data_IF_206434865030
#
_entry.id   IF_206434865030
#
_cell.length_a   1.000
_cell.length_b   1.000
_cell.length_c   1.000
_cell.angle_alpha   90.00
_cell.angle_beta   90.00
_cell.angle_gamma   90.00
#
_symmetry.space_group_name_H-M   'P 1'
#
loop_
_entity.id
_entity.type
_entity.pdbx_description
1 polymer ?
#
# COMPACT_ATOMS: atom_id res chain seq x y z
N UNK A 1 11.31 20.38 0.86
CA UNK A 1 11.26 21.29 -0.17
C UNK A 1 13.19 21.92 -0.71
N UNK A 2 13.54 22.38 0.53
CA UNK A 2 15.01 22.75 0.51
C UNK A 2 15.76 21.81 -0.19
N UNK A 3 15.67 20.43 0.44
CA UNK A 3 16.68 19.28 -0.82
C UNK A 3 16.44 19.07 -2.37
N UNK A 4 15.30 19.53 -3.03
CA UNK A 4 14.80 19.10 -4.04
C UNK A 4 15.56 20.20 -4.36
N UNK A 5 15.61 21.34 -3.98
CA UNK A 5 15.98 22.49 -4.99
C UNK A 5 17.72 22.68 -4.96
N UNK A 6 18.09 22.44 -3.76
CA UNK A 6 19.51 21.93 -3.48
C UNK A 6 19.98 21.03 -5.19
N UNK A 7 19.42 19.90 -5.14
CA UNK A 7 19.20 18.99 -6.16
C UNK A 7 19.36 19.35 -7.64
N UNK A 8 18.43 20.23 -7.95
CA UNK A 8 18.10 20.83 -9.03
C UNK A 8 19.36 22.09 -9.17
N UNK A 9 19.43 22.79 -8.09
CA UNK A 9 20.53 23.17 -8.32
C UNK A 9 22.13 22.93 -9.02
N UNK A 10 22.55 21.71 -8.28
CA UNK A 10 23.29 21.13 -8.68
C UNK A 10 23.37 20.46 -10.06
N UNK A 11 22.09 19.53 -10.05
CA UNK A 11 22.07 18.90 -11.69
C UNK A 11 22.01 20.04 -13.07
N UNK A 12 22.07 21.50 -12.81
CA UNK A 12 21.99 22.51 -13.58
C UNK A 12 23.44 22.81 -13.81
N UNK A 13 24.20 22.37 -12.35
CA UNK A 13 25.80 22.88 -13.18
C UNK A 13 26.74 21.94 -13.13
N UNK A 14 25.54 20.52 -13.06
CA UNK A 14 26.83 19.59 -12.93
C UNK A 14 25.89 18.15 -13.77
N UNK A 15 26.25 18.31 -15.19
CA UNK A 15 25.28 17.59 -15.74
C UNK A 15 25.93 15.65 -15.89
N UNK A 16 26.59 15.29 -15.28
CA UNK A 16 27.62 14.45 -14.92
C UNK A 16 26.68 13.39 -14.02
N UNK A 17 26.14 14.35 -12.84
CA UNK A 17 25.78 14.02 -11.84
C UNK A 17 24.60 13.07 -11.54
N UNK A 18 24.36 11.65 -11.10
CA UNK A 18 23.14 11.35 -11.11
C UNK A 18 22.58 10.61 -9.87
N UNK A 19 21.56 11.59 -9.59
CA UNK A 19 21.08 11.18 -7.79
C UNK A 19 19.39 10.66 -8.30
N UNK A 20 20.06 9.77 -7.13
CA UNK A 20 18.89 8.77 -6.89
C UNK A 20 18.29 9.23 -5.52
N UNK A 21 16.53 9.60 -5.12
CA UNK A 21 16.01 9.97 -4.34
C UNK A 21 15.16 9.16 -3.77
N UNK A 22 15.15 8.47 -2.57
CA UNK A 22 14.31 7.24 -1.97
C UNK A 22 13.30 8.02 -0.84
N UNK A 23 12.32 7.72 -0.34
CA UNK A 23 11.37 7.96 0.47
C UNK A 23 10.12 7.12 0.58
N UNK A 24 9.90 6.75 1.73
CA UNK A 24 8.40 5.81 1.80
C UNK A 24 7.36 6.85 1.80
N UNK A 25 7.42 7.74 1.11
CA UNK A 25 5.78 8.57 0.63
C UNK A 25 6.01 9.25 -0.24
N UNK A 26 5.76 8.84 -1.40
CA UNK A 26 5.13 9.76 -3.05
C UNK A 26 4.74 11.19 -2.39
N UNK A 27 3.59 11.20 -1.99
CA UNK A 27 2.76 12.24 -1.51
C UNK A 27 3.44 13.63 -0.56
N UNK A 28 4.60 13.58 -0.01
CA UNK A 28 5.17 14.08 0.54
C UNK A 28 5.85 15.30 -0.78
N UNK A 29 6.47 14.40 -1.70
CA UNK A 29 7.16 15.09 -2.91
C UNK A 29 6.31 15.79 -3.47
N UNK A 30 5.21 15.16 -4.09
CA UNK A 30 4.24 16.06 -4.69
C UNK A 30 3.28 17.14 -4.28
N UNK A 31 2.84 17.24 -2.47
CA UNK A 31 3.04 18.38 -1.77
C UNK A 31 3.61 19.70 -1.82
N UNK A 32 4.73 19.24 -1.89
CA UNK A 32 5.56 20.64 -2.29
C UNK A 32 5.96 21.27 -3.06
N UNK A 33 4.67 21.31 -3.77
CA UNK A 33 4.68 21.82 -5.18
C UNK A 33 5.84 21.85 -6.51
N UNK A 34 6.66 20.71 -5.96
CA UNK A 34 7.82 20.66 -6.70
C UNK A 34 7.35 20.06 -7.66
N UNK A 35 7.37 21.03 -9.23
CA UNK A 35 7.35 20.34 -10.15
C UNK A 35 8.59 19.28 -10.62
N UNK A 36 8.62 17.75 -10.28
CA UNK A 36 9.80 17.13 -9.90
C UNK A 36 10.97 17.44 -11.04
N UNK A 37 11.98 18.28 -10.48
CA UNK A 37 13.08 18.75 -11.66
C UNK A 37 12.77 18.69 -12.84
N UNK A 38 11.69 19.41 -13.37
CA UNK A 38 11.10 20.27 -14.62
C UNK A 38 11.06 18.84 -15.62
N UNK A 39 10.55 17.64 -15.72
CA UNK A 39 10.50 16.39 -16.15
C UNK A 39 11.85 15.65 -16.05
N UNK A 40 12.69 15.76 -15.78
CA UNK A 40 14.14 15.27 -15.17
C UNK A 40 13.87 14.27 -14.87
N UNK A 41 13.37 13.88 -13.71
CA UNK A 41 12.99 12.89 -12.62
C UNK A 41 12.16 11.41 -13.57
N UNK A 42 13.09 9.94 -13.37
CA UNK A 42 11.82 9.22 -13.15
C UNK A 42 11.48 8.51 -11.81
N UNK A 43 10.11 8.67 -11.91
CA UNK A 43 9.32 8.08 -10.60
C UNK A 43 9.57 6.16 -10.72
N UNK A 44 10.44 5.03 -10.06
CA UNK A 44 10.44 4.22 -9.74
C UNK A 44 9.38 3.92 -8.51
N UNK A 45 8.75 3.07 -7.92
CA UNK A 45 8.48 2.06 -6.52
C UNK A 45 8.92 0.58 -6.68
N UNK A 46 9.19 0.45 -5.50
CA UNK A 46 9.60 -0.39 -5.03
C UNK A 46 8.87 -1.30 -4.24
N UNK A 47 8.40 -2.40 -4.96
CA UNK A 47 7.17 -3.51 -4.40
C UNK A 47 8.19 -4.67 -3.69
N UNK A 48 7.66 -5.66 -2.94
CA UNK A 48 7.80 -6.69 -2.04
C UNK A 48 8.66 -7.64 -3.15
N UNK A 49 9.13 -8.69 -3.08
CA UNK A 49 9.87 -9.26 -3.64
C UNK A 49 8.91 -10.50 -5.02
N UNK A 50 9.37 -10.29 -6.04
CA UNK A 50 8.33 -11.62 -7.02
C UNK A 50 8.67 -12.85 -7.22
N UNK A 51 8.35 -13.63 -7.51
CA UNK A 51 8.58 -15.02 -7.74
C UNK A 51 10.27 -15.37 -8.87
N UNK A 52 10.09 -13.96 -9.97
CA UNK A 52 11.23 -14.05 -10.85
C UNK A 52 12.91 -13.75 -9.95
N UNK A 53 12.66 -12.85 -9.22
CA UNK A 53 13.49 -12.73 -8.03
C UNK A 53 14.22 -13.68 -7.30
N UNK A 54 13.40 -14.25 -6.82
CA UNK A 54 13.59 -15.32 -5.82
C UNK A 54 14.25 -17.09 -6.67
N UNK A 55 13.95 -16.73 -7.98
CA UNK A 55 14.00 -17.95 -8.41
C UNK A 55 13.81 -19.19 -7.92
N UNK A 56 15.30 -20.08 -7.43
CA UNK A 56 14.73 -21.44 -7.09
C UNK A 56 14.29 -21.00 -5.36
N UNK A 57 14.36 -20.74 -5.09
CA UNK A 57 13.80 -20.47 -3.57
C UNK A 57 12.21 -19.89 -3.13
N UNK A 58 11.87 -19.30 -4.28
CA UNK A 58 10.48 -19.06 -4.40
C UNK A 58 9.58 -20.15 -3.94
N UNK A 59 8.85 -20.22 -3.09
CA UNK A 59 7.57 -20.78 -2.37
C UNK A 59 6.41 -20.76 -2.58
N UNK A 60 5.45 -20.44 -3.38
CA UNK A 60 3.90 -20.50 -3.50
C UNK A 60 3.53 -20.22 -2.17
N UNK A 61 3.32 -21.58 -1.53
CA UNK A 61 2.45 -21.73 -0.01
C UNK A 61 3.25 -20.55 0.79
N UNK A 62 4.81 -20.15 1.02
CA UNK A 62 5.24 -19.49 1.78
C UNK A 62 4.85 -18.05 1.35
N UNK A 63 4.69 -17.77 0.00
CA UNK A 63 4.01 -16.39 -0.25
C UNK A 63 2.91 -16.12 0.11
N UNK A 64 1.83 -17.22 -0.24
CA UNK A 64 0.39 -16.89 0.06
C UNK A 64 0.58 -16.60 1.66
N UNK A 65 1.36 -17.69 2.78
CA UNK A 65 0.88 -17.31 4.21
C UNK A 65 1.71 -16.13 4.94
N UNK A 66 3.09 -15.89 4.31
CA UNK A 66 4.19 -15.17 5.10
C UNK A 66 3.75 -13.74 4.31
N UNK A 67 3.39 -13.79 2.58
CA UNK A 67 4.26 -12.57 2.04
C UNK A 67 5.50 -12.63 1.40
N UNK A 68 5.70 -11.71 0.68
CA UNK A 68 7.00 -11.28 0.28
C UNK A 68 7.64 -10.59 0.27
N UNK A 69 7.51 -9.63 1.41
CA UNK A 69 8.37 -8.58 2.68
C UNK A 69 9.70 -9.08 2.44
N UNK A 70 10.79 -8.30 1.75
CA UNK A 70 12.26 -8.40 2.72
C UNK A 70 12.81 -8.56 3.96
N UNK A 71 12.26 -7.70 4.50
CA UNK A 71 11.89 -7.79 6.68
C UNK A 71 11.46 -9.44 6.61
N UNK A 72 10.31 -10.21 6.01
CA UNK A 72 9.74 -11.36 6.45
C UNK A 72 10.33 -12.03 5.83
N UNK A 73 10.37 -12.15 4.54
CA UNK A 73 11.32 -13.82 3.51
C UNK A 73 12.05 -14.03 4.59
N UNK A 74 11.87 -15.71 4.42
CA UNK A 74 13.71 -16.10 5.35
C UNK A 74 13.90 -16.04 6.34
N UNK A 75 12.87 -15.36 7.39
CA UNK A 75 12.75 -14.83 9.05
C UNK A 75 12.22 -15.96 9.51
N UNK A 76 13.08 -16.14 10.66
CA UNK A 76 13.21 -16.91 11.58
C UNK A 76 11.86 -17.34 12.57
N UNK A 77 10.91 -15.93 12.50
CA UNK A 77 9.15 -15.74 13.08
C UNK A 77 9.04 -14.49 12.13
N UNK A 78 8.59 -14.81 10.50
CA UNK A 78 7.81 -14.21 9.71
C UNK A 78 6.29 -13.56 10.29
N UNK A 79 5.37 -14.00 11.04
CA UNK A 79 4.48 -13.31 11.84
C UNK A 79 4.70 -12.34 13.03
N UNK A 80 5.81 -13.18 13.74
CA UNK A 80 5.82 -11.50 14.68
C UNK A 80 6.59 -10.34 13.78
N UNK A 81 7.58 -10.46 12.59
CA UNK A 81 7.87 -9.75 11.56
C UNK A 81 6.61 -8.65 11.20
N UNK A 82 5.86 -9.46 10.57
CA UNK A 82 4.85 -8.71 9.91
C UNK A 82 3.44 -8.01 10.83
N UNK A 83 3.58 -8.20 12.49
CA UNK A 83 2.92 -8.08 13.71
C UNK A 83 3.89 -6.15 13.30
N UNK A 84 4.43 -6.57 13.92
CA UNK A 84 5.68 -5.60 14.14
C UNK A 84 5.99 -4.69 12.57
N UNK A 85 5.62 -5.00 11.86
CA UNK A 85 5.76 -3.77 10.70
C UNK A 85 4.53 -3.10 10.21
N UNK A 86 3.45 -3.98 10.62
CA UNK A 86 1.81 -3.37 10.69
C UNK A 86 1.60 -2.20 11.86
N UNK A 87 2.13 -2.50 13.20
CA UNK A 87 2.06 -1.30 14.52
C UNK A 87 3.19 -0.49 14.26
N UNK A 88 4.44 -1.07 13.73
CA UNK A 88 5.98 0.41 14.31
C UNK A 88 5.48 1.03 12.62
N UNK A 89 5.72 0.31 11.46
CA UNK A 89 5.46 0.97 10.10
C UNK A 89 4.34 1.71 9.67
N UNK A 90 3.39 1.02 9.78
CA UNK A 90 2.33 1.24 8.39
C UNK A 90 1.35 2.81 9.74
N UNK A 91 0.78 1.97 10.95
CA UNK A 91 0.48 3.18 11.84
C UNK A 91 1.25 4.01 12.58
N UNK A 92 2.50 4.00 12.61
CA UNK A 92 3.49 5.56 13.02
C UNK A 92 3.45 6.13 11.90
N UNK A 93 3.79 5.82 10.65
CA UNK A 93 3.85 6.58 9.20
C UNK A 93 2.81 7.47 8.81
N UNK A 94 1.24 6.33 8.89
CA UNK A 94 0.56 7.47 8.60
C UNK A 94 -0.03 8.61 9.92
N UNK A 95 0.65 8.25 11.02
CA UNK A 95 0.62 9.09 12.49
C UNK A 95 1.42 10.02 12.14
N UNK A 96 2.74 9.71 11.76
CA UNK A 96 4.42 11.01 11.76
C UNK A 96 3.54 11.61 10.12
N UNK A 97 2.91 11.36 9.15
CA UNK A 97 2.37 12.09 8.50
C UNK A 97 1.35 12.76 8.26
N UNK A 98 0.98 12.80 9.57
CA UNK A 98 -0.75 13.78 10.10
C UNK A 98 -1.71 13.11 9.07
N UNK A 99 -1.68 12.28 8.29
CA UNK A 99 -2.89 12.00 7.54
C UNK A 99 -3.94 11.23 7.59
N UNK A 100 -4.10 11.02 9.16
CA UNK A 100 -5.29 10.23 9.95
C UNK A 100 -5.45 11.48 11.51
N UNK A 101 -6.95 11.64 11.67
CA UNK A 101 -6.80 12.73 12.91
C UNK A 101 -7.48 11.50 14.08
N UNK A 102 -8.03 10.11 13.47
CA UNK A 102 -8.39 9.45 14.53
C UNK A 102 -7.52 8.16 14.00
N UNK A 103 -6.98 8.04 14.77
CA UNK A 103 -6.03 6.64 14.59
C UNK A 103 -7.13 5.30 14.92
N UNK A 104 -8.15 5.36 15.96
CA UNK A 104 -8.77 4.37 16.34
C UNK A 104 -9.68 4.06 14.73
N UNK A 105 -10.33 5.16 14.21
CA UNK A 105 -11.00 4.93 13.20
C UNK A 105 -10.24 4.47 12.12
N UNK A 106 -8.91 4.67 12.06
CA UNK A 106 -8.20 3.86 10.72
C UNK A 106 -7.82 2.80 10.97
N UNK A 107 -7.43 2.04 12.16
CA UNK A 107 -7.55 1.02 12.45
C UNK A 107 -8.56 -0.10 11.97
N UNK A 108 -9.63 0.48 12.24
CA UNK A 108 -10.84 -0.55 12.21
C UNK A 108 -11.42 0.04 10.53
N UNK A 109 -11.06 0.49 10.13
CA UNK A 109 -10.89 0.71 8.50
C UNK A 109 -9.75 -0.57 8.01
N UNK A 110 -8.78 -0.64 8.57
CA UNK A 110 -7.92 -1.50 7.93
C UNK A 110 -8.24 -2.89 7.97
N UNK A 111 -9.23 -2.82 9.17
CA UNK A 111 -10.02 -4.26 9.69
C UNK A 111 -10.87 -4.48 8.54
N UNK A 112 -11.43 -3.50 8.60
CA UNK A 112 -13.08 -3.73 7.67
C UNK A 112 -12.65 -4.16 6.39
N UNK A 113 -11.88 -3.10 5.65
CA UNK A 113 -11.25 -3.11 4.28
C UNK A 113 -10.57 -4.28 4.04
N UNK A 114 -10.38 -4.98 4.94
CA UNK A 114 -9.63 -5.96 4.50
C UNK A 114 -10.38 -7.68 4.25
N UNK A 115 -11.41 -7.37 4.60
CA UNK A 115 -12.83 -8.35 3.64
C UNK A 115 -12.81 -8.57 1.83
N UNK A 116 -12.45 -6.71 1.86
CA UNK A 116 -12.51 -6.59 0.27
C UNK A 116 -11.39 -7.29 -0.88
N UNK A 117 -10.16 -7.53 0.49
CA UNK A 117 -9.09 -7.92 -0.44
C UNK A 117 -9.40 -9.26 -1.63
N UNK A 118 -9.17 -8.73 -2.75
CA UNK A 118 -9.32 -9.64 -3.82
C UNK A 118 -10.72 -9.28 -4.60
N UNK A 119 -11.61 -8.66 -3.93
CA UNK A 119 -12.76 -8.22 -4.26
C UNK A 119 -13.75 -6.81 -4.65
N UNK A 120 -14.48 -6.82 -5.46
CA UNK A 120 -15.27 -5.49 -5.53
C UNK A 120 -15.03 -4.54 -4.35
N UNK A 121 -14.64 -3.72 -4.10
CA UNK A 121 -14.37 -2.65 -3.50
C UNK A 121 -15.79 -1.87 -3.46
N UNK A 122 -16.45 -2.07 -2.02
CA UNK A 122 -17.82 -1.48 -1.93
C UNK A 122 -17.63 -0.42 -0.50
N UNK A 123 -17.09 0.78 -0.94
CA UNK A 123 -16.94 2.57 -0.01
C UNK A 123 -17.98 2.04 1.20
N UNK A 124 -19.01 2.45 0.64
CA UNK A 124 -20.43 2.46 1.41
C UNK A 124 -20.50 1.39 2.33
N UNK A 125 -19.81 0.15 2.22
CA UNK A 125 -20.09 -1.13 3.13
C UNK A 125 -18.98 -0.94 4.15
N UNK A 126 -17.55 -0.37 3.81
CA UNK A 126 -16.65 -0.58 4.69
C UNK A 126 -16.67 0.87 5.22
N UNK A 127 -17.63 2.06 5.36
CA UNK A 127 -17.89 3.36 5.92
C UNK A 127 -18.75 2.98 7.07
N UNK A 128 -19.89 1.84 6.52
CA UNK A 128 -21.11 1.34 7.48
C UNK A 128 -20.28 0.65 8.93
N UNK A 129 -19.62 -0.35 8.13
CA UNK A 129 -18.35 -1.43 9.01
C UNK A 129 -17.72 0.00 10.62
N UNK A 130 -16.97 0.42 9.55
CA UNK A 130 -16.09 1.68 10.74
C UNK A 130 -16.66 2.55 10.91
N UNK A 131 -17.81 2.92 11.29
CA UNK A 131 -18.80 4.33 11.58
C UNK A 131 -18.80 5.33 11.33
N UNK A 132 -17.71 5.39 10.18
CA UNK A 132 -17.31 6.49 9.30
C UNK A 132 -18.16 7.45 8.26
N UNK A 133 -18.09 8.39 8.09
CA UNK A 133 -18.43 8.78 6.61
C UNK A 133 -17.26 8.53 5.63
N UNK A 134 -18.30 7.99 4.01
CA UNK A 134 -18.07 8.00 3.10
C UNK A 134 -16.78 8.34 2.79
N UNK A 135 -16.91 9.44 2.50
CA UNK A 135 -15.54 10.87 1.88
C UNK A 135 -14.28 10.26 3.12
N UNK A 136 -14.41 9.79 4.63
CA UNK A 136 -13.36 9.60 5.13
C UNK A 136 -12.66 7.80 4.96
N UNK A 137 -13.86 6.96 3.87
CA UNK A 137 -13.10 6.01 3.44
C UNK A 137 -12.70 6.06 2.39
N UNK A 138 -12.90 6.65 1.35
CA UNK A 138 -12.49 7.62 0.48
C UNK A 138 -10.77 8.11 0.34
N UNK A 139 -11.05 8.79 1.60
CA UNK A 139 -9.38 9.79 2.09
C UNK A 139 -8.92 8.53 2.48
N UNK A 140 -8.80 7.12 3.03
CA UNK A 140 -8.33 6.62 3.87
C UNK A 140 -7.97 5.53 2.69
N UNK A 141 -8.50 5.49 1.76
CA UNK A 141 -7.63 4.22 0.28
C UNK A 141 -6.75 4.98 -0.55
N UNK A 142 -7.13 6.12 -0.61
CA UNK A 142 -5.93 6.85 -1.53
C UNK A 142 -5.12 7.34 -0.31
N UNK A 143 -4.63 7.09 0.87
CA UNK A 143 -3.24 7.31 1.76
C UNK A 143 -2.90 5.84 1.78
N UNK A 144 -3.54 4.64 1.35
CA UNK A 144 -3.08 3.18 1.29
C UNK A 144 -2.39 3.32 -0.15
N UNK A 145 -3.04 3.64 -0.96
CA UNK A 145 -2.18 4.16 -2.32
C UNK A 145 -1.40 5.08 -2.42
N UNK A 146 -1.07 5.78 -1.86
CA UNK A 146 0.26 6.74 -1.82
C UNK A 146 1.34 6.31 -0.67
N UNK A 147 0.93 5.48 0.01
CA UNK A 147 1.69 4.67 0.55
C UNK A 147 1.94 3.42 -0.10
N UNK A 148 1.91 2.86 -0.56
CA UNK A 148 2.28 1.69 -1.94
C UNK A 148 1.75 0.11 -1.03
N UNK A 149 0.28 0.37 -0.12
CA UNK A 149 0.53 -0.62 1.08
C UNK A 149 -1.15 -1.08 0.72
N UNK A 150 -1.72 -0.43 -0.58
CA UNK A 150 -2.81 -0.90 -1.33
C UNK A 150 -3.06 -0.58 -2.54
N UNK A 151 -3.89 -0.90 -3.66
CA UNK A 151 -4.47 -0.56 -4.70
C UNK A 151 -5.86 -0.65 -5.02
N UNK A 152 -6.30 -0.40 -5.86
CA UNK A 152 -7.68 -0.54 -6.53
C UNK A 152 -7.37 -0.97 -8.33
N UNK A 153 -7.68 -2.18 -8.56
CA UNK A 153 -7.52 -2.81 -9.89
C UNK A 153 -8.64 -2.42 -10.86
N UNK A 154 -8.59 -1.33 -11.66
CA UNK A 154 -10.03 -0.76 -12.06
C UNK A 154 -10.10 -2.33 -12.93
N UNK A 155 -11.81 -2.25 -13.26
CA UNK A 155 -12.28 -3.43 -14.24
C UNK A 155 -11.93 -2.73 -15.27
N UNK A 156 -11.58 -4.45 -16.34
CA UNK A 156 -10.91 -3.90 -17.72
C UNK A 156 -12.29 -4.05 -18.82
N UNK A 157 -12.24 -2.75 -19.21
CA UNK A 157 -13.36 -2.19 -20.31
C UNK A 157 -12.82 -2.47 -21.92
N UNK A 158 -12.81 -3.06 -22.59
CA UNK A 158 -12.60 -2.69 -24.27
C UNK A 158 -13.84 -0.87 -24.49
N UNK A 159 -14.32 -0.62 -23.83
CA UNK A 159 -15.38 0.80 -23.99
C UNK A 159 -14.56 1.63 -22.92
N UNK A 160 -13.95 2.90 -23.30
CA UNK A 160 -13.64 3.96 -22.32
C UNK A 160 -14.75 4.44 -21.20
N UNK A 161 -16.09 4.60 -21.93
CA UNK A 161 -17.34 5.31 -20.94
C UNK A 161 -18.13 3.94 -20.53
N UNK A 162 -17.08 2.67 -20.05
CA UNK A 162 -17.99 1.83 -19.16
C UNK A 162 -16.77 1.65 -17.90
N UNK A 163 -15.66 2.39 -17.99
CA UNK A 163 -14.48 2.41 -17.14
C UNK A 163 -15.09 3.50 -15.39
N UNK A 164 -15.66 4.64 -15.92
CA UNK A 164 -16.71 5.59 -14.89
C UNK A 164 -17.38 4.76 -14.07
N UNK A 165 -18.48 3.69 -14.45
CA UNK A 165 -19.06 2.90 -13.22
C UNK A 165 -19.06 1.87 -12.85
N UNK A 166 -17.93 1.53 -13.27
CA UNK A 166 -17.30 0.23 -12.70
C UNK A 166 -16.39 0.41 -11.23
N UNK A 167 -16.67 -1.18 -10.57
CA UNK A 167 -16.08 -1.36 -9.05
C UNK A 167 -14.69 -1.57 -9.50
N UNK A 168 -13.64 -1.47 -9.03
CA UNK A 168 -12.34 -1.91 -9.21
C UNK A 168 -12.34 -2.76 -8.15
N UNK A 169 -10.93 -3.81 -8.28
CA UNK A 169 -11.28 -4.79 -7.14
C UNK A 169 -10.11 -4.14 -6.21
N UNK A 170 -9.90 -4.73 -4.81
CA UNK A 170 -9.09 -3.61 -3.97
C UNK A 170 -8.10 -4.85 -3.52
N UNK A 171 -6.75 -4.48 -3.44
CA UNK A 171 -5.64 -5.80 -3.16
C UNK A 171 -5.17 -4.54 -2.43
N UNK A 172 -4.84 -5.20 -1.18
CA UNK A 172 -3.33 -5.40 -0.35
C UNK A 172 -1.83 -5.66 -1.25
N UNK A 173 -0.87 -4.72 -1.11
CA UNK A 173 0.10 -4.84 -1.61
C UNK A 173 1.01 -6.31 -1.61
N UNK A 174 1.02 -6.88 -0.44
CA UNK A 174 1.56 -8.46 0.24
C UNK A 174 0.36 -9.16 1.04
N UNK A 175 0.13 -10.25 0.94
CA UNK A 175 -0.39 -11.45 1.19
C UNK A 175 -0.39 -11.75 3.01
N UNK A 176 0.90 -11.78 3.75
CA UNK A 176 1.32 -11.30 4.89
C UNK A 176 0.55 -10.53 5.19
N UNK A 177 0.78 -9.24 5.13
CA UNK A 177 0.16 -8.39 5.61
C UNK A 177 -1.41 -7.69 5.50
N UNK A 178 -1.89 -8.49 4.26
CA UNK A 178 -3.34 -8.54 4.37
C UNK A 178 -4.01 -9.43 5.42
N UNK A 179 -3.07 -11.19 5.42
CA UNK A 179 -3.68 -11.95 6.44
C UNK A 179 -3.13 -11.48 7.74
N UNK A 180 -2.66 -10.46 8.25
CA UNK A 180 -2.36 -10.48 9.58
C UNK A 180 -2.97 -8.89 10.20
N UNK A 181 -3.56 -8.46 9.27
CA UNK A 181 -4.73 -7.37 9.54
C UNK A 181 -6.31 -7.71 9.31
N UNK A 182 -6.46 -8.84 8.66
CA UNK A 182 -7.77 -9.68 8.86
C UNK A 182 -7.69 -10.23 10.03
N UNK A 183 -9.43 -9.68 10.45
CA UNK A 183 -9.57 -10.56 12.00
C UNK A 183 -10.01 -11.76 11.65
N UNK A 184 -9.71 -12.41 12.03
CA UNK A 184 -10.24 -14.26 12.24
C UNK A 184 -11.12 -14.22 13.52
N UNK A 185 -12.44 -15.14 12.92
CA UNK A 185 -13.14 -15.28 13.74
C UNK A 185 -13.20 -17.11 14.12
N UNK A 186 -14.26 -17.57 15.21
CA UNK A 186 -13.93 -18.55 15.35
C UNK A 186 -14.69 -19.69 14.57
N UNK A 187 -15.75 -19.19 13.49
CA UNK A 187 -16.48 -19.70 12.50
C UNK A 187 -15.84 -19.85 11.34
N UNK A 188 -14.61 -19.01 10.98
CA UNK A 188 -14.63 -18.93 10.31
C UNK A 188 -13.41 -20.01 8.91
N UNK A 189 -13.60 -20.02 8.00
CA UNK A 189 -13.15 -21.54 7.69
C UNK A 189 -11.90 -21.37 7.08
N UNK A 190 -11.13 -22.00 7.59
CA UNK A 190 -9.56 -21.54 6.87
C UNK A 190 -9.36 -21.71 5.37
N UNK A 191 -10.13 -22.46 4.42
CA UNK A 191 -10.08 -22.01 3.44
C UNK A 191 -10.45 -20.81 2.58
N UNK A 192 -11.27 -20.57 2.98
CA UNK A 192 -11.70 -18.89 2.94
C UNK A 192 -10.73 -17.69 3.16
N UNK A 193 -9.84 -18.56 4.11
CA UNK A 193 -8.80 -16.84 4.48
C UNK A 193 -7.31 -17.52 3.64
N UNK A 194 -7.43 -18.74 3.35
CA UNK A 194 -6.58 -19.55 2.71
C UNK A 194 -6.29 -18.92 1.00
N UNK A 195 -7.39 -19.08 -0.01
CA UNK A 195 -8.47 -19.12 -0.71
C UNK A 195 -7.95 -17.98 -1.89
N UNK A 196 -7.57 -16.85 -1.27
CA UNK A 196 -7.70 -15.40 -2.09
C UNK A 196 -6.79 -15.19 -2.86
#
# INVERSE_FOLDING_TARGET
PEILDVVHLIMENNKSIQFVLTGSSARKLRRAGVNLLGGRALKLSMHPFVAKELQGEFSLEGALVHGMLPIVYGAASPLRKLEAYIDLYIREEIQQEGLVRDLGSFTRFLEAISFSHGSQLSISSVARECGVKRTTVDGYVDILRDLLVADVVPVFSKRAKRELVSHGKFYFFDTGVWRTLRPKGPLDNPSEIDGA
#
